data_IF_716452971824
#
_entry.id   IF_716452971824
#
_cell.length_a   1.000
_cell.length_b   1.000
_cell.length_c   1.000
_cell.angle_alpha   90.00
_cell.angle_beta   90.00
_cell.angle_gamma   90.00
#
_symmetry.space_group_name_H-M   'P 1'
#
loop_
_entity.id
_entity.type
_entity.pdbx_description
1 polymer ?
#
# COMPACT_ATOMS: atom_id res chain seq x y z
N UNK A 1 11.49 -8.36 -2.34
CA UNK A 1 11.10 -6.93 -2.72
C UNK A 1 10.81 -6.81 -3.76
N UNK A 2 10.82 -7.55 -5.43
CA UNK A 2 10.45 -7.59 -6.59
C UNK A 2 9.07 -7.29 -6.80
N UNK A 3 8.21 -8.16 -5.96
CA UNK A 3 6.86 -8.54 -5.72
C UNK A 3 6.84 -7.43 -5.31
N UNK A 4 7.26 -6.96 -4.18
CA UNK A 4 6.63 -5.17 -3.61
C UNK A 4 6.33 -4.38 -4.68
N UNK A 5 7.30 -4.03 -5.76
CA UNK A 5 6.91 -3.13 -6.50
C UNK A 5 5.96 -3.84 -7.76
N UNK A 6 5.68 -5.16 -8.06
CA UNK A 6 4.46 -5.38 -8.79
C UNK A 6 3.40 -5.36 -8.29
N UNK A 7 3.01 -5.44 -6.74
CA UNK A 7 2.00 -5.36 -5.87
C UNK A 7 1.61 -3.66 -6.06
N UNK A 8 2.14 -2.89 -6.17
CA UNK A 8 2.68 -1.29 -5.71
C UNK A 8 2.05 -1.10 -6.92
N UNK A 9 2.67 -1.50 -8.49
CA UNK A 9 1.92 -1.12 -9.55
C UNK A 9 0.57 -1.39 -9.81
N UNK A 10 0.01 -2.60 -9.41
CA UNK A 10 -1.23 -3.32 -9.33
C UNK A 10 -2.27 -2.39 -8.30
N UNK A 11 -1.54 -1.81 -7.64
CA UNK A 11 -2.23 -1.10 -6.36
C UNK A 11 -2.46 0.10 -6.94
N UNK A 12 -1.22 0.61 -7.77
CA UNK A 12 -1.81 2.24 -8.49
C UNK A 12 -2.63 1.96 -9.57
N UNK A 13 -2.58 0.86 -10.41
CA UNK A 13 -3.42 1.01 -11.61
C UNK A 13 -4.84 0.78 -11.02
N UNK A 14 -5.17 -0.33 -10.59
CA UNK A 14 -6.74 -0.84 -9.56
C UNK A 14 -6.81 0.71 -8.93
N UNK A 15 -6.20 1.27 -7.58
CA UNK A 15 -6.64 2.66 -7.38
C UNK A 15 -6.50 3.35 -8.24
N UNK A 16 -6.35 3.98 -9.39
CA UNK A 16 -6.17 4.46 -10.12
C UNK A 16 -7.78 4.88 -10.88
N UNK A 17 -7.64 3.48 -11.72
CA UNK A 17 -9.34 3.40 -12.20
C UNK A 17 -10.27 3.43 -10.94
N UNK A 18 -10.34 3.42 -9.55
CA UNK A 18 -11.03 3.48 -8.90
C UNK A 18 -11.50 4.74 -8.95
N UNK A 19 -10.37 6.18 -8.42
CA UNK A 19 -10.31 7.20 -8.58
C UNK A 19 -11.20 7.91 -9.86
N UNK A 20 -10.51 7.30 -11.03
CA UNK A 20 -11.31 8.21 -12.22
C UNK A 20 -12.96 7.44 -12.41
N UNK A 21 -13.22 6.64 -11.42
CA UNK A 21 -14.48 5.85 -11.54
C UNK A 21 -15.61 6.28 -10.69
N UNK A 22 -15.00 6.35 -9.71
CA UNK A 22 -16.36 6.65 -8.27
C UNK A 22 -16.51 8.19 -7.96
N UNK A 23 -14.93 9.08 -8.65
CA UNK A 23 -14.80 9.95 -8.39
C UNK A 23 -15.91 10.73 -9.46
N UNK A 24 -16.00 10.73 -10.53
CA UNK A 24 -16.88 10.91 -11.57
C UNK A 24 -18.38 10.56 -11.38
N UNK A 25 -18.53 9.76 -10.27
CA UNK A 25 -20.19 9.35 -10.04
C UNK A 25 -20.60 10.68 -8.74
N UNK A 26 -19.97 10.24 -7.50
CA UNK A 26 -19.77 11.15 -6.19
C UNK A 26 -17.70 11.68 -5.66
N UNK A 27 -17.53 12.75 -5.84
CA UNK A 27 -16.68 13.18 -5.12
C UNK A 27 -16.86 12.89 -3.60
N UNK A 28 -17.38 12.87 -2.89
CA UNK A 28 -18.01 13.10 -1.08
C UNK A 28 -18.02 11.65 -0.96
N UNK A 29 -18.76 10.48 -1.61
CA UNK A 29 -18.41 9.41 -1.34
C UNK A 29 -17.41 8.63 -1.44
N UNK A 30 -16.52 9.17 -2.87
CA UNK A 30 -14.97 9.01 -2.72
C UNK A 30 -14.13 8.99 -1.82
N UNK A 31 -13.98 10.21 -1.49
CA UNK A 31 -13.77 10.89 -0.42
C UNK A 31 -13.72 10.25 0.82
N UNK A 32 -14.73 9.99 1.48
CA UNK A 32 -15.30 9.51 2.70
C UNK A 32 -15.15 8.00 3.03
N UNK A 33 -15.38 7.56 1.52
CA UNK A 33 -15.31 5.95 1.60
C UNK A 33 -12.97 5.61 1.66
N UNK A 34 -12.28 6.85 0.79
CA UNK A 34 -11.13 6.37 0.92
C UNK A 34 -10.66 6.95 2.18
N UNK A 35 -10.84 8.02 2.96
CA UNK A 35 -10.83 8.73 4.00
C UNK A 35 -9.65 8.11 5.13
N UNK A 36 -9.83 6.95 5.19
CA UNK A 36 -9.05 5.63 6.88
C UNK A 36 -7.58 5.47 5.90
N UNK A 37 -7.77 5.33 4.63
CA UNK A 37 -6.41 4.95 3.74
C UNK A 37 -5.43 6.19 3.73
N UNK A 38 -6.44 7.62 3.05
CA UNK A 38 -5.67 8.70 3.16
C UNK A 38 -4.88 9.29 4.41
N UNK A 39 -6.22 9.22 5.34
CA UNK A 39 -5.00 9.46 6.55
C UNK A 39 -4.35 8.59 6.97
N UNK A 40 -3.67 6.96 6.73
CA UNK A 40 -2.50 6.08 6.94
C UNK A 40 -1.47 6.79 6.17
N UNK A 41 -1.97 7.16 4.92
CA UNK A 41 -0.96 7.36 3.75
C UNK A 41 -0.31 9.00 4.17
N UNK A 42 -0.96 9.60 4.55
CA UNK A 42 -0.24 11.01 4.62
C UNK A 42 0.13 10.82 6.13
N UNK A 43 -0.41 10.38 6.99
CA UNK A 43 1.07 10.00 8.31
C UNK A 43 1.87 9.13 8.02
N UNK A 44 2.33 8.57 6.92
CA UNK A 44 2.92 7.76 6.53
C UNK A 44 4.17 8.46 6.85
N UNK A 45 4.07 9.38 5.62
CA UNK A 45 4.90 10.50 5.02
C UNK A 45 5.29 11.59 6.04
N UNK A 46 4.18 11.88 6.84
CA UNK A 46 4.49 11.97 8.18
C UNK A 46 5.29 11.87 9.19
N UNK A 47 5.69 10.57 9.05
CA UNK A 47 6.13 10.52 10.07
C UNK A 47 7.84 10.17 9.73
N UNK A 48 7.83 9.48 8.44
CA UNK A 48 9.25 9.39 8.19
C UNK A 48 9.86 10.92 7.67
N UNK A 49 9.26 11.86 7.22
CA UNK A 49 9.73 12.90 6.84
C UNK A 49 10.18 13.40 8.58
N UNK A 50 9.25 13.18 9.84
CA UNK A 50 10.14 14.02 10.54
C UNK A 50 11.47 13.35 11.16
N UNK A 51 11.39 11.62 10.98
CA UNK A 51 12.67 10.90 11.36
C UNK A 51 13.68 11.26 10.39
N UNK A 52 13.67 11.60 9.49
CA UNK A 52 14.37 12.01 8.18
C UNK A 52 14.68 13.42 8.48
N UNK A 53 14.48 13.98 9.82
CA UNK A 53 14.78 15.67 10.16
C UNK A 53 14.07 16.71 9.06
N UNK A 54 13.19 16.56 8.83
CA UNK A 54 12.60 17.13 7.56
C UNK A 54 11.42 18.13 8.94
N UNK A 55 10.98 19.26 8.42
CA UNK A 55 9.45 19.87 9.22
C UNK A 55 8.43 19.89 8.46
N UNK A 56 7.90 19.46 9.11
CA UNK A 56 5.85 19.48 8.22
C UNK A 56 5.58 21.24 8.17
N UNK A 57 5.25 21.31 7.23
CA UNK A 57 5.20 22.69 6.82
C UNK A 57 3.14 22.87 6.69
N UNK A 58 2.39 21.96 6.47
CA UNK A 58 1.66 22.10 5.72
C UNK A 58 1.15 20.28 5.80
N UNK A 59 -0.30 19.87 6.47
CA UNK A 59 -0.91 18.65 6.68
C UNK A 59 -2.44 18.55 6.41
N UNK A 60 -2.69 18.00 5.13
CA UNK A 60 -3.96 18.08 5.32
C UNK A 60 -4.19 16.18 4.61
N UNK A 61 -5.36 15.75 5.05
CA UNK A 61 -6.06 14.42 4.98
C UNK A 61 -7.29 14.84 4.44
N UNK A 62 -7.91 15.61 4.02
CA UNK A 62 -9.04 16.62 2.92
C UNK A 62 -8.02 16.61 1.87
N UNK A 63 -8.96 16.33 0.76
CA UNK A 63 -8.97 16.89 -0.46
C UNK A 63 -8.87 18.11 -0.92
N UNK A 64 -7.70 18.49 -1.84
CA UNK A 64 -7.39 19.84 -1.84
C UNK A 64 -7.47 19.97 -3.80
N UNK A 65 -8.09 20.20 -4.71
CA UNK A 65 -8.39 20.00 -6.04
C UNK A 65 -8.41 19.11 -6.10
N UNK A 66 -7.00 17.67 -6.78
CA UNK A 66 -7.60 16.93 -7.62
C UNK A 66 -6.28 15.84 -6.57
N UNK A 67 -5.96 15.79 -5.44
CA UNK A 67 -5.44 14.98 -4.51
C UNK A 67 -6.38 14.82 -3.29
N UNK A 68 -6.45 13.30 -2.95
CA UNK A 68 -7.49 13.51 -1.46
C UNK A 68 -6.27 14.05 -0.08
N UNK A 69 -5.59 14.30 -0.18
CA UNK A 69 -4.83 14.51 0.93
C UNK A 69 -3.63 15.07 -0.05
N UNK A 70 -2.61 16.01 1.45
CA UNK A 70 -1.11 16.38 0.81
C UNK A 70 -0.53 16.47 2.29
N UNK A 71 0.62 16.41 2.08
CA UNK A 71 1.58 16.99 3.14
C UNK A 71 3.10 17.70 2.57
N UNK A 72 2.84 18.83 3.19
CA UNK A 72 4.51 19.89 2.70
C UNK A 72 5.62 19.40 3.65
N UNK A 73 6.42 19.74 3.07
CA UNK A 73 7.18 19.28 3.87
C UNK A 73 8.90 19.86 3.86
N UNK A 74 9.88 20.60 4.51
CA UNK A 74 11.32 20.80 4.44
C UNK A 74 12.15 19.83 3.80
N UNK A 75 13.20 20.29 3.16
CA UNK A 75 14.13 19.01 3.05
C UNK A 75 14.48 18.15 3.85
N UNK A 76 15.00 17.14 3.88
CA UNK A 76 15.31 16.07 4.95
C UNK A 76 16.54 16.37 5.07
N UNK A 77 17.43 15.86 6.36
CA UNK A 77 18.69 16.18 6.38
C UNK A 77 19.77 15.29 5.65
N UNK A 78 19.15 14.53 4.56
CA UNK A 78 19.99 13.58 3.74
C UNK A 78 18.99 13.60 2.15
N UNK A 79 18.73 14.41 1.16
CA UNK A 79 17.95 14.78 0.62
C UNK A 79 17.73 13.61 -0.63
N UNK A 80 18.85 12.77 -0.82
CA UNK A 80 18.45 11.75 -1.48
C UNK A 80 17.68 10.34 -1.14
N UNK A 81 18.12 10.02 0.07
CA UNK A 81 17.84 9.37 0.85
C UNK A 81 16.43 9.56 1.49
N UNK A 82 16.29 10.45 2.11
CA UNK A 82 15.18 11.39 2.86
C UNK A 82 14.34 11.63 1.98
N UNK A 83 14.18 11.82 0.68
CA UNK A 83 12.63 11.97 -0.28
C UNK A 83 12.75 10.33 -0.78
N UNK A 84 13.41 9.84 -0.63
CA UNK A 84 12.99 8.04 -1.17
C UNK A 84 12.18 7.43 0.23
N UNK A 85 12.95 7.92 1.28
CA UNK A 85 12.77 6.74 2.68
C UNK A 85 11.00 7.59 2.64
N UNK A 86 10.77 8.85 2.57
CA UNK A 86 9.24 9.15 2.52
C UNK A 86 8.98 8.70 1.76
N UNK A 87 8.87 9.23 0.37
CA UNK A 87 7.87 8.52 -0.81
C UNK A 87 7.69 7.12 -0.64
N UNK A 88 8.71 6.04 0.32
CA UNK A 88 8.36 4.49 0.02
C UNK A 88 7.62 4.24 1.50
N UNK A 89 6.98 5.35 2.53
CA UNK A 89 6.79 5.39 3.28
C UNK A 89 5.22 5.15 3.44
N UNK A 90 4.33 5.28 2.67
CA UNK A 90 2.92 4.80 2.64
C UNK A 90 2.83 3.12 2.33
N UNK A 91 3.60 2.71 1.70
CA UNK A 91 3.93 1.02 1.00
C UNK A 91 4.33 0.47 2.29
N UNK A 92 5.02 0.72 3.44
CA UNK A 92 4.96 0.65 4.57
C UNK A 92 3.79 0.46 5.32
N UNK A 93 3.82 2.03 6.16
CA UNK A 93 2.68 2.26 7.01
C UNK A 93 1.32 1.60 6.69
N UNK A 94 0.50 1.74 5.50
CA UNK A 94 -0.37 0.81 5.12
C UNK A 94 -0.43 -0.45 5.41
N UNK A 95 0.04 -1.21 4.62
CA UNK A 95 0.32 -2.44 5.15
C UNK A 95 0.90 -3.22 6.92
N UNK A 96 1.55 -2.41 7.02
CA UNK A 96 1.53 -2.69 8.54
C UNK A 96 0.56 -2.47 9.69
N UNK A 97 -0.07 -1.62 9.12
CA UNK A 97 -1.60 -0.61 9.90
C UNK A 97 -2.26 -2.16 9.65
N UNK A 98 -2.55 -2.47 8.34
CA UNK A 98 -3.29 -3.51 7.94
C UNK A 98 -2.61 -4.87 8.82
N UNK A 99 -1.59 -5.33 8.68
CA UNK A 99 -1.02 -6.74 9.28
C UNK A 99 -1.56 -6.50 11.32
N UNK A 100 -1.18 -5.01 11.93
CA UNK A 100 -1.63 -4.54 13.05
C UNK A 100 -3.00 -4.95 12.87
N UNK A 101 -4.04 -4.67 12.73
CA UNK A 101 -5.55 -4.69 12.27
C UNK A 101 -6.22 -5.99 12.28
N UNK A 102 -5.48 -6.69 11.55
CA UNK A 102 -5.71 -8.40 11.27
C UNK A 102 -5.93 -9.00 12.46
N UNK A 103 -4.55 -8.52 13.36
CA UNK A 103 -4.58 -9.90 14.32
C UNK A 103 -5.53 -9.41 15.44
N UNK A 104 -6.14 -8.23 15.45
CA UNK A 104 -7.17 -7.62 16.07
C UNK A 104 -8.57 -7.97 15.51
N UNK A 105 -8.70 -8.32 14.99
CA UNK A 105 -9.92 -8.79 13.67
C UNK A 105 -10.03 -10.56 13.46
N UNK A 106 -8.50 -11.34 14.22
CA UNK A 106 -8.70 -12.64 14.40
C UNK A 106 -8.45 -13.00 12.44
N UNK A 107 -8.32 -12.76 11.75
CA UNK A 107 -7.43 -12.93 10.74
C UNK A 107 -5.73 -13.18 9.96
N UNK A 108 -6.05 -14.31 9.77
CA UNK A 108 -4.52 -14.73 10.03
C UNK A 108 -3.72 -14.96 8.78
N UNK A 109 -2.38 -14.42 8.72
CA UNK A 109 -1.63 -14.44 7.84
C UNK A 109 -0.36 -15.84 7.72
N UNK A 110 -0.68 -16.46 6.78
CA UNK A 110 0.49 -17.00 6.93
C UNK A 110 2.02 -17.10 6.87
N UNK A 111 3.05 -17.77 7.84
CA UNK A 111 4.01 -16.68 7.82
C UNK A 111 4.67 -17.12 6.56
N UNK A 112 5.60 -16.05 5.67
CA UNK A 112 6.23 -15.71 4.90
C UNK A 112 7.29 -16.62 4.49
N UNK A 113 7.81 -16.74 4.03
CA UNK A 113 9.24 -17.77 3.98
C UNK A 113 10.24 -16.77 3.59
N UNK A 114 10.26 -15.31 3.44
CA UNK A 114 11.18 -14.59 3.56
C UNK A 114 12.61 -14.78 2.81
N UNK A 115 12.14 -15.49 1.52
CA UNK A 115 13.27 -15.72 0.23
C UNK A 115 13.33 -14.40 -0.65
N UNK A 116 14.28 -14.48 -1.06
CA UNK A 116 14.85 -13.89 -2.49
C UNK A 116 14.01 -14.39 -3.47
N UNK A 117 13.61 -15.66 -3.93
CA UNK A 117 13.32 -16.16 -5.14
C UNK A 117 11.87 -15.76 -5.55
N UNK A 118 12.02 -14.97 -6.38
CA UNK A 118 10.35 -14.69 -6.68
C UNK A 118 9.31 -15.73 -7.62
N UNK A 119 9.86 -16.76 -7.43
CA UNK A 119 8.87 -18.24 -7.72
C UNK A 119 7.83 -18.85 -6.77
N UNK A 120 9.11 -18.73 -5.73
CA UNK A 120 8.66 -19.56 -4.13
C UNK A 120 7.52 -18.66 -3.31
N UNK A 121 8.01 -16.67 -3.84
CA UNK A 121 7.69 -15.52 -2.87
C UNK A 121 6.31 -15.35 -3.81
N UNK A 122 6.14 -15.89 -5.22
CA UNK A 122 4.81 -15.77 -6.11
C UNK A 122 3.67 -16.33 -5.51
N UNK A 123 4.07 -17.90 -5.52
CA UNK A 123 3.62 -19.48 -4.69
C UNK A 123 3.16 -18.90 -3.15
N UNK A 124 3.68 -18.39 -2.50
CA UNK A 124 3.59 -18.26 -1.47
C UNK A 124 2.19 -17.55 -0.61
N UNK A 125 2.29 -16.38 -1.56
CA UNK A 125 1.36 -15.20 -1.76
C UNK A 125 -0.06 -15.61 -2.49
N UNK A 126 0.17 -16.11 -3.54
CA UNK A 126 -0.94 -16.83 -3.88
C UNK A 126 -1.91 -18.05 -3.15
N UNK A 127 -1.30 -18.95 -3.02
CA UNK A 127 -1.43 -19.59 -1.36
C UNK A 127 -2.06 -19.00 -0.19
N UNK A 128 -1.35 -17.79 0.23
CA UNK A 128 -2.11 -17.08 1.17
C UNK A 128 -2.85 -16.22 0.72
N UNK A 129 -3.03 -16.34 -0.15
CA UNK A 129 -4.31 -15.24 -0.44
C UNK A 129 -5.39 -15.85 -0.63
N UNK A 130 -5.49 -17.22 -1.89
CA UNK A 130 -6.69 -18.12 -1.50
C UNK A 130 -7.17 -19.19 -0.27
N UNK A 131 -5.87 -19.13 0.69
CA UNK A 131 -6.12 -19.47 1.92
C UNK A 131 -7.04 -18.78 2.83
N UNK A 132 -6.31 -16.98 3.23
CA UNK A 132 -7.10 -15.91 3.65
C UNK A 132 -8.77 -15.89 2.95
N UNK A 133 -8.98 -15.91 1.75
CA UNK A 133 -10.27 -15.82 0.69
C UNK A 133 -11.10 -16.95 1.42
N UNK A 134 -10.81 -18.43 1.30
CA UNK A 134 -11.30 -19.09 2.02
C UNK A 134 -11.56 -19.27 3.29
N UNK A 135 -10.44 -18.46 4.01
CA UNK A 135 -10.29 -18.59 5.75
C UNK A 135 -11.62 -17.66 6.37
N UNK A 136 -12.10 -16.94 5.21
CA UNK A 136 -12.81 -15.41 5.79
C UNK A 136 -14.36 -16.28 6.14
N UNK A 137 -14.98 -15.82 7.85
CA UNK A 137 -15.88 -16.08 8.17
C UNK A 137 -17.29 -15.20 7.30
N UNK A 138 -17.63 -15.04 6.15
CA UNK A 138 -18.57 -14.53 5.76
C UNK A 138 -19.99 -14.15 6.40
N UNK A 139 -20.02 -15.10 7.73
CA UNK A 139 -21.41 -14.64 8.27
C UNK A 139 -21.22 -13.72 9.05
N UNK A 140 -20.23 -13.60 9.60
CA UNK A 140 -19.48 -12.33 10.92
C UNK A 140 -19.16 -10.97 10.08
N UNK A 141 -20.09 -10.03 10.92
CA UNK A 141 -20.10 -8.26 10.50
C UNK A 141 -18.68 -7.80 10.75
N UNK A 142 -17.17 -8.19 11.33
CA UNK A 142 -16.11 -7.99 11.45
C UNK A 142 -15.83 -8.42 9.90
N UNK A 143 -15.89 -9.33 9.72
CA UNK A 143 -15.15 -9.98 7.84
C UNK A 143 -15.56 -8.48 7.36
N UNK A 144 -16.09 -7.97 7.11
CA UNK A 144 -16.60 -7.08 6.31
C UNK A 144 -15.87 -5.57 6.68
N UNK A 145 -15.66 -5.31 8.11
CA UNK A 145 -15.12 -4.42 8.20
C UNK A 145 -13.93 -4.66 7.98
N UNK A 146 -13.08 -5.60 8.27
CA UNK A 146 -11.54 -5.84 7.91
C UNK A 146 -11.44 -5.01 6.40
N UNK A 147 -12.72 -6.22 5.61
CA UNK A 147 -12.64 -6.24 4.01
C UNK A 147 -12.50 -4.34 3.46
N UNK A 148 -13.70 -3.86 4.41
CA UNK A 148 -13.29 -2.48 4.10
C UNK A 148 -12.15 -1.74 4.26
N UNK A 149 -11.49 -2.02 5.90
CA UNK A 149 -10.27 -1.48 6.06
C UNK A 149 -9.10 -1.87 5.06
N UNK A 150 -8.96 -2.87 4.54
CA UNK A 150 -8.04 -3.65 3.42
C UNK A 150 -8.36 -3.46 2.67
N UNK A 151 -9.76 -2.53 1.74
CA UNK A 151 -9.76 -1.88 0.45
C UNK A 151 -9.51 -0.87 0.60
N UNK A 152 -9.33 0.12 1.86
CA UNK A 152 -8.83 1.54 1.98
C UNK A 152 -7.27 1.81 2.02
N UNK A 153 -7.23 0.73 3.19
CA UNK A 153 -5.39 0.48 3.48
C UNK A 153 -4.84 0.34 2.19
N UNK A 154 -5.42 -0.54 1.30
CA UNK A 154 -4.90 -1.12 0.01
C UNK A 154 -4.69 0.03 -1.30
N UNK A 155 -5.58 0.70 -0.91
CA UNK A 155 -6.15 1.84 -1.95
C UNK A 155 -5.12 3.16 -1.58
N UNK A 156 -4.59 3.05 -0.45
CA UNK A 156 -3.85 4.08 0.44
C UNK A 156 -2.19 4.03 0.24
N UNK A 157 -1.90 2.45 0.25
CA UNK A 157 -0.71 2.02 -0.09
C UNK A 157 -0.59 2.10 -1.39
N UNK A 158 -1.03 2.71 -2.55
CA UNK A 158 -0.72 2.79 -3.77
C UNK A 158 -0.03 4.55 -4.02
N UNK A 159 0.87 4.28 -4.65
CA UNK A 159 2.29 5.30 -4.62
C UNK A 159 1.83 6.73 -5.55
N UNK A 160 1.67 7.65 -5.36
CA UNK A 160 1.13 8.98 -6.11
C UNK A 160 2.32 9.01 -7.24
N UNK A 161 2.15 9.86 -8.26
CA UNK A 161 3.23 9.85 -9.35
C UNK A 161 4.18 10.84 -8.93
N UNK A 162 3.82 11.51 -8.16
CA UNK A 162 5.41 12.48 -7.40
C UNK A 162 6.22 11.43 -5.77
N UNK A 163 5.02 10.79 -5.55
CA UNK A 163 6.02 9.25 -4.42
C UNK A 163 6.61 8.69 -5.46
N UNK A 164 6.37 8.13 -6.79
CA UNK A 164 7.16 6.86 -7.80
C UNK A 164 8.47 7.85 -8.29
N UNK A 165 8.01 9.26 -8.54
CA UNK A 165 9.44 9.87 -9.14
C UNK A 165 10.08 10.35 -7.71
N UNK A 166 9.74 10.87 -6.99
CA UNK A 166 11.07 10.63 -6.00
C UNK A 166 11.89 9.23 -5.09
N UNK A 167 10.74 8.18 -4.93
CA UNK A 167 11.17 6.96 -4.52
C UNK A 167 12.14 6.42 -5.63
N UNK A 168 12.31 6.52 -6.89
CA UNK A 168 13.05 5.76 -7.94
C UNK A 168 14.58 5.96 -7.68
N UNK A 169 15.56 7.27 -7.25
CA UNK A 169 16.79 7.17 -7.20
C UNK A 169 16.96 6.68 -5.96
N UNK A 170 16.35 6.70 -4.99
CA UNK A 170 16.54 6.13 -3.69
C UNK A 170 16.08 4.33 -3.80
N UNK A 171 15.73 3.72 -4.39
CA UNK A 171 15.48 2.61 -4.64
C UNK A 171 16.52 1.89 -5.38
N UNK A 172 17.06 2.50 -6.55
CA UNK A 172 18.32 2.10 -7.26
C UNK A 172 19.52 1.89 -6.06
N UNK A 173 19.50 2.75 -5.18
CA UNK A 173 20.78 3.04 -3.93
C UNK A 173 20.39 1.48 -3.01
N UNK A 174 19.05 1.93 -2.37
CA UNK A 174 18.68 0.28 -1.72
C UNK A 174 19.29 -1.28 -2.28
N UNK A 175 18.62 -1.10 -3.54
CA UNK A 175 19.09 -2.57 -4.54
C UNK A 175 20.18 -2.12 -4.29
N UNK A 176 21.03 -1.49 -4.51
CA UNK A 176 22.65 -1.83 -4.99
C UNK A 176 23.21 -2.03 -3.45
N UNK A 177 22.55 -1.73 -2.67
CA UNK A 177 23.25 -1.77 -0.65
C UNK A 177 23.02 -3.58 -0.83
N UNK A 178 21.50 -3.66 -0.99
CA UNK A 178 21.12 -4.91 -0.55
C UNK A 178 22.24 -5.99 -1.13
N UNK A 179 22.64 -5.39 -2.38
CA UNK A 179 23.36 -6.57 -3.51
C UNK A 179 24.42 -6.67 -2.83
N UNK A 180 25.40 -5.18 -2.52
CA UNK A 180 26.95 -5.23 -1.95
C UNK A 180 26.90 -5.51 -0.56
N UNK A 181 25.63 -5.80 0.32
CA UNK A 181 25.87 -6.45 1.89
C UNK A 181 25.65 -7.90 1.32
N UNK A 182 24.66 -8.42 0.67
CA UNK A 182 24.90 -9.88 0.34
C UNK A 182 26.09 -10.13 -0.14
N UNK A 183 26.98 -9.28 -1.24
CA UNK A 183 28.21 -9.96 -1.44
C UNK A 183 29.16 -9.97 -0.61
N UNK A 184 28.90 -9.24 0.67
CA UNK A 184 30.14 -9.54 1.49
C UNK A 184 29.65 -10.65 2.70
N UNK A 185 28.41 -11.51 2.44
CA UNK A 185 27.59 -12.41 3.27
C UNK A 185 27.42 -11.77 4.49
N UNK A 186 26.70 -10.43 4.28
CA UNK A 186 26.05 -9.69 5.82
C UNK A 186 24.71 -10.49 5.26
N UNK A 187 24.23 -11.63 5.77
CA UNK A 187 22.63 -11.80 5.85
C UNK A 187 21.48 -11.15 6.55
N UNK A 188 20.79 -10.57 5.53
CA UNK A 188 19.85 -9.30 6.17
C UNK A 188 18.59 -10.39 6.08
N UNK A 189 18.37 -11.02 6.61
CA UNK A 189 17.03 -12.54 7.01
C UNK A 189 15.84 -11.85 7.67
N UNK A 190 16.43 -10.39 8.54
CA UNK A 190 14.77 -9.96 9.11
C UNK A 190 14.30 -8.98 8.10
N UNK A 191 15.33 -8.26 7.56
CA UNK A 191 14.63 -7.57 6.28
C UNK A 191 14.24 -8.01 5.19
N UNK A 192 14.00 -9.77 4.64
CA UNK A 192 13.04 -10.45 4.25
C UNK A 192 12.50 -10.82 4.24
N UNK A 193 12.16 -11.08 5.86
CA UNK A 193 11.06 -11.74 6.72
C UNK A 193 10.06 -10.34 6.65
N UNK A 194 10.50 -9.06 6.83
CA UNK A 194 9.50 -7.95 6.95
C UNK A 194 9.35 -7.58 5.74
N UNK A 195 10.04 -7.49 4.59
CA UNK A 195 9.67 -7.33 3.13
C UNK A 195 8.33 -8.22 2.36
N UNK A 196 8.76 -9.57 3.41
CA UNK A 196 7.48 -10.91 2.67
C UNK A 196 6.59 -10.27 3.63
N UNK A 197 6.22 -9.95 4.78
CA UNK A 197 5.23 -9.72 5.75
C UNK A 197 4.30 -8.51 4.88
N UNK A 198 4.89 -7.69 4.61
CA UNK A 198 4.17 -6.48 3.91
C UNK A 198 3.48 -6.69 2.55
N UNK A 199 4.83 -8.12 1.85
CA UNK A 199 3.98 -8.28 0.78
C UNK A 199 2.69 -8.96 0.71
N UNK A 200 2.54 -9.77 1.64
CA UNK A 200 1.73 -10.62 2.05
C UNK A 200 0.16 -9.73 2.36
N UNK A 201 0.13 -8.61 3.14
CA UNK A 201 -0.44 -7.88 3.45
C UNK A 201 -0.72 -6.83 2.17
N UNK A 202 -0.05 -6.90 1.24
CA UNK A 202 -0.50 -5.91 -0.12
C UNK A 202 -1.45 -6.86 -0.83
N UNK A 203 -1.06 -8.47 -0.89
CA UNK A 203 -1.56 -9.04 -1.97
C UNK A 203 -2.94 -9.26 -1.34
N UNK A 204 -3.48 -9.45 0.16
CA UNK A 204 -4.45 -8.89 0.85
C UNK A 204 -5.42 -8.07 0.03
N UNK A 205 -5.04 -6.96 0.40
CA UNK A 205 -5.55 -5.61 -0.06
C UNK A 205 -5.66 -5.53 -1.15
N UNK A 206 -5.20 -5.94 -2.21
CA UNK A 206 -5.73 -6.38 -3.79
C UNK A 206 -7.23 -6.75 -3.67
N UNK A 207 -7.67 -7.90 -2.90
CA UNK A 207 -8.72 -8.31 -3.33
C UNK A 207 -10.37 -7.64 -2.77
N UNK A 208 -10.17 -7.07 -2.28
CA UNK A 208 -11.31 -6.03 -2.04
C UNK A 208 -11.66 -4.53 -2.99
N UNK A 209 -10.31 -4.37 -3.03
CA UNK A 209 -9.76 -3.51 -4.42
C UNK A 209 -9.99 -3.75 -5.34
N UNK A 210 -10.16 -4.85 -5.91
CA UNK A 210 -10.71 -5.84 -7.15
C UNK A 210 -11.46 -5.74 -7.18
N UNK A 211 -12.32 -6.75 -6.38
CA UNK A 211 -13.49 -7.03 -6.05
C UNK A 211 -14.55 -5.36 -6.54
N UNK A 212 -14.11 -4.23 -5.94
CA UNK A 212 -14.88 -3.27 -6.16
C UNK A 212 -14.41 -2.63 -7.43
N UNK A 213 -13.51 -2.38 -8.00
CA UNK A 213 -12.75 -2.26 -9.28
C UNK A 213 -13.84 -3.13 -10.60
N UNK A 214 -14.31 -4.42 -10.00
CA UNK A 214 -14.79 -5.21 -11.15
C UNK A 214 -16.29 -4.67 -10.94
N UNK A 215 -16.88 -4.92 -9.75
CA UNK A 215 -18.04 -4.09 -9.84
C UNK A 215 -18.54 -2.88 -10.33
N UNK A 216 -17.62 -1.84 -10.21
CA UNK A 216 -18.11 -0.59 -10.96
C UNK A 216 -17.59 -0.48 -12.42
N UNK A 217 -16.72 -1.12 -12.83
CA UNK A 217 -16.67 -1.94 -14.33
C UNK A 217 -18.22 -2.34 -15.21
N UNK A 218 -18.44 -3.12 -14.35
CA UNK A 218 -19.95 -4.40 -14.64
C UNK A 218 -20.73 -3.01 -14.31
N UNK A 219 -21.13 -2.39 -13.53
CA UNK A 219 -21.84 -1.23 -13.19
C UNK A 219 -22.06 -0.30 -14.61
N UNK A 220 -20.84 0.43 -15.01
CA UNK A 220 -20.47 0.98 -15.91
C UNK A 220 -20.70 0.30 -17.39
N UNK A 221 -20.81 -0.98 -17.41
CA UNK A 221 -21.50 -1.63 -18.52
C UNK A 221 -22.70 -1.64 -19.22
N UNK A 222 -23.75 -1.28 -17.91
CA UNK A 222 -25.10 -1.64 -18.01
C UNK A 222 -25.59 -0.15 -17.66
N UNK A 223 -25.05 0.84 -17.10
CA UNK A 223 -25.58 2.23 -17.46
C UNK A 223 -25.28 2.68 -18.88
N UNK A 224 -26.49 3.00 -19.44
CA UNK A 224 -26.62 3.89 -20.78
C UNK A 224 -25.39 5.60 -20.51
N UNK A 225 -24.47 5.70 -21.54
CA UNK A 225 -24.12 6.61 -22.06
C UNK A 225 -24.54 7.96 -22.03
N UNK A 226 -25.26 8.58 -20.62
CA UNK A 226 -25.75 9.90 -21.03
C UNK A 226 -24.91 10.82 -21.00
#
# INVERSE_FOLDING_TARGET
MYIILLLAIALYLISGYLHCSLSSVSKTLYVVLMLPGTIVHESSHAVVALLMGARITDFSVMPSGNTLGYIEHTAPKIPFIGNAAISVAPLIGCPAILLLISRYFGVHFDSPPGSFDIFIETRFLLEGTLSFITGLDYLNWRTYVFLYLALTLGAGAAPSRTDIISMLPGLIIIVAAIYALNYFGINILYLYIILSWLSAALSVAIIPLLAVAVIVAMLKLIMPVT
#
